data_IF_529399929830
#
_entry.id   IF_529399929830
#
_cell.length_a   1.000
_cell.length_b   1.000
_cell.length_c   1.000
_cell.angle_alpha   90.00
_cell.angle_beta   90.00
_cell.angle_gamma   90.00
#
_symmetry.space_group_name_H-M   'P 1'
#
loop_
_entity.id
_entity.type
_entity.pdbx_description
1 polymer ?
#
# COMPACT_ATOMS: atom_id res chain seq x y z
N UNK A 1 3.28 9.45 -22.92
CA UNK A 1 3.18 8.90 -21.58
C UNK A 1 2.03 9.25 -21.20
N UNK A 2 1.45 7.87 -20.44
CA UNK A 2 0.40 7.71 -20.13
C UNK A 2 0.24 7.93 -18.35
N UNK A 3 -0.18 9.11 -18.63
CA UNK A 3 -0.56 10.10 -17.05
C UNK A 3 -1.65 8.80 -15.89
N UNK A 4 -0.78 7.63 -15.35
CA UNK A 4 -1.75 7.02 -14.52
C UNK A 4 -2.61 7.96 -13.41
N UNK A 5 -4.08 8.30 -13.73
CA UNK A 5 -5.20 8.83 -12.92
C UNK A 5 -5.25 8.24 -12.03
N UNK A 6 -4.80 7.21 -10.86
CA UNK A 6 -4.73 6.63 -10.06
C UNK A 6 -3.67 6.66 -9.13
N UNK A 7 -2.42 7.57 -9.49
CA UNK A 7 -0.95 7.47 -8.69
C UNK A 7 -1.55 8.42 -7.84
N UNK A 8 -2.57 9.56 -7.81
CA UNK A 8 -2.71 10.62 -6.78
C UNK A 8 -3.62 10.12 -5.84
N UNK A 9 -4.27 8.74 -5.45
CA UNK A 9 -4.89 8.34 -4.71
C UNK A 9 -4.51 7.38 -3.72
N UNK A 10 -5.48 6.81 -2.85
CA UNK A 10 -4.94 5.59 -2.03
C UNK A 10 -4.92 3.99 -2.25
N UNK A 11 -5.35 4.19 -3.92
CA UNK A 11 -5.64 2.25 -4.04
C UNK A 11 -4.36 2.01 -4.36
N UNK A 12 -3.35 2.24 -4.78
CA UNK A 12 -2.00 1.93 -4.56
C UNK A 12 -1.77 1.01 -3.15
N UNK A 13 -2.04 2.10 -2.36
CA UNK A 13 -1.48 1.52 -0.75
C UNK A 13 -2.32 0.55 -0.72
N UNK A 14 -3.85 0.28 -0.79
CA UNK A 14 -4.46 -0.42 -0.58
C UNK A 14 -4.79 -1.68 -1.38
N UNK A 15 -3.73 -1.44 -2.35
CA UNK A 15 -4.17 -3.00 -3.31
C UNK A 15 -1.99 -3.75 -3.07
N UNK A 16 -1.72 -3.03 -2.41
CA UNK A 16 -0.31 -3.44 -1.43
C UNK A 16 -1.07 -4.49 -0.66
N UNK A 17 -2.09 -3.75 0.65
CA UNK A 17 -2.69 -4.71 2.13
C UNK A 17 -3.51 -5.69 1.41
N UNK A 18 -3.83 -5.61 -0.13
CA UNK A 18 -4.81 -6.90 -0.29
C UNK A 18 -3.57 -7.98 -0.69
N UNK A 19 -2.57 -7.51 -1.19
CA UNK A 19 -1.86 -8.60 -1.95
C UNK A 19 -0.83 -9.29 -0.55
N UNK A 20 -0.43 -8.36 0.19
CA UNK A 20 -0.21 -8.97 1.61
C UNK A 20 -1.35 -9.45 2.35
N UNK A 21 -2.48 -9.59 2.22
CA UNK A 21 -3.34 -10.15 3.16
C UNK A 21 -3.41 -11.49 2.16
N UNK A 22 -3.30 -11.42 1.00
CA UNK A 22 -3.30 -12.48 0.00
C UNK A 22 -2.64 -13.55 0.40
N UNK A 23 -1.41 -13.00 -0.47
CA UNK A 23 0.05 -13.54 -0.13
C UNK A 23 -0.02 -14.65 1.63
N UNK A 24 -0.54 -13.55 2.28
CA UNK A 24 -0.06 -14.32 3.86
C UNK A 24 -1.44 -15.30 4.71
N UNK A 25 -2.64 -15.46 3.39
CA UNK A 25 -3.73 -16.58 3.69
C UNK A 25 -3.01 -17.45 2.63
N UNK A 26 -2.01 -17.77 1.89
CA UNK A 26 -1.54 -18.58 1.77
C UNK A 26 -0.37 -18.88 2.52
N UNK A 27 -0.04 -18.30 3.07
CA UNK A 27 1.05 -19.24 4.11
C UNK A 27 0.69 -19.58 5.25
N UNK A 28 -0.79 -18.85 5.66
CA UNK A 28 -1.38 -19.43 7.01
C UNK A 28 -2.46 -20.89 6.59
N UNK A 29 -2.52 -20.89 5.21
CA UNK A 29 -3.32 -22.30 4.61
C UNK A 29 -1.95 -23.70 4.77
N UNK A 30 -0.89 -23.23 4.23
CA UNK A 30 -0.10 -23.92 4.00
C UNK A 30 0.34 -24.50 5.68
N UNK A 31 0.76 -23.73 6.35
CA UNK A 31 0.90 -23.90 7.73
C UNK A 31 -0.16 -25.30 8.67
N UNK A 32 -1.29 -24.84 8.20
CA UNK A 32 -2.48 -25.50 8.83
C UNK A 32 -2.58 -26.72 8.37
N UNK A 33 -2.24 -26.61 6.52
CA UNK A 33 -2.23 -28.17 6.38
C UNK A 33 -0.95 -29.40 6.30
N UNK A 34 -0.07 -28.74 7.28
CA UNK A 34 0.93 -29.07 7.79
C UNK A 34 1.56 -29.30 8.96
N UNK A 35 0.31 -28.98 9.82
CA UNK A 35 0.68 -28.93 11.13
C UNK A 35 0.70 -29.95 11.75
N UNK A 36 0.29 -31.24 11.46
CA UNK A 36 0.30 -32.48 12.17
C UNK A 36 1.82 -33.25 11.61
N UNK A 37 1.92 -32.56 10.49
CA UNK A 37 3.60 -33.08 9.65
C UNK A 37 4.86 -32.56 10.24
N UNK A 38 5.37 -33.80 10.87
CA UNK A 38 6.23 -34.16 12.10
C UNK A 38 7.59 -33.39 11.55
N UNK A 39 8.08 -32.80 11.88
CA UNK A 39 9.92 -32.07 11.54
C UNK A 39 9.48 -30.50 10.61
N UNK A 40 7.92 -30.21 10.53
CA UNK A 40 7.48 -29.35 9.69
C UNK A 40 8.05 -27.85 10.87
N UNK A 41 8.39 -27.03 10.03
CA UNK A 41 8.62 -25.73 10.43
C UNK A 41 7.38 -24.40 9.77
N UNK A 42 6.80 -23.91 10.85
CA UNK A 42 5.86 -22.85 10.39
C UNK A 42 6.69 -21.31 10.00
N UNK A 43 6.05 -21.30 9.05
CA UNK A 43 6.56 -19.86 8.12
C UNK A 43 5.23 -18.68 8.69
N UNK A 44 5.45 -17.58 8.44
CA UNK A 44 4.77 -16.29 8.63
C UNK A 44 5.35 -14.52 7.75
N UNK A 45 4.31 -14.53 7.12
CA UNK A 45 4.51 -13.03 6.63
C UNK A 45 4.61 -12.12 7.67
N UNK A 46 5.24 -11.52 8.13
CA UNK A 46 5.44 -10.69 9.63
C UNK A 46 4.72 -9.33 9.24
N UNK A 47 3.63 -8.92 9.74
CA UNK A 47 2.67 -7.92 9.35
C UNK A 47 3.87 -6.59 9.72
N UNK A 48 4.01 -6.59 11.09
CA UNK A 48 5.08 -5.40 11.59
C UNK A 48 6.48 -5.10 10.45
N UNK A 49 6.83 -5.79 10.02
CA UNK A 49 7.96 -5.49 9.01
C UNK A 49 7.15 -5.25 7.54
N UNK A 50 6.20 -5.41 7.39
CA UNK A 50 5.17 -5.09 6.51
C UNK A 50 4.13 -4.01 5.95
N UNK A 51 4.18 -3.42 7.22
CA UNK A 51 3.76 -2.30 7.49
C UNK A 51 4.77 -1.08 7.99
N UNK A 52 6.01 -1.50 8.59
CA UNK A 52 7.04 -0.59 7.99
C UNK A 52 7.67 -0.49 7.22
N UNK A 53 7.75 -1.31 6.54
CA UNK A 53 7.99 -0.74 4.57
C UNK A 53 6.92 0.00 4.06
N UNK A 54 5.77 -0.57 4.26
CA UNK A 54 4.71 0.14 3.44
C UNK A 54 4.58 1.67 4.32
N UNK A 55 5.08 2.17 5.36
CA UNK A 55 5.00 3.60 6.07
C UNK A 55 6.22 4.02 5.18
N UNK A 56 7.48 3.34 5.55
CA UNK A 56 8.48 3.75 4.62
C UNK A 56 8.27 3.77 3.08
N UNK A 57 7.42 3.47 1.96
CA UNK A 57 7.05 4.04 1.28
C UNK A 57 6.23 5.10 0.94
N UNK A 58 5.39 5.54 1.60
CA UNK A 58 4.55 6.41 1.95
C UNK A 58 5.41 7.89 1.99
N UNK A 59 6.31 7.38 3.16
CA UNK A 59 7.09 8.57 3.89
C UNK A 59 8.37 8.97 2.86
N UNK A 60 8.75 7.93 1.82
CA UNK A 60 9.20 8.51 0.60
C UNK A 60 8.51 9.06 -0.07
N UNK A 61 7.44 8.88 -0.79
CA UNK A 61 6.75 9.88 -1.94
C UNK A 61 6.58 11.24 -0.96
N UNK A 62 6.40 11.58 -0.01
CA UNK A 62 6.41 12.73 0.50
C UNK A 62 7.75 13.57 0.86
N UNK A 63 8.93 12.76 0.73
CA UNK A 63 10.00 13.43 0.94
C UNK A 63 10.41 14.16 -0.25
N UNK A 64 10.14 13.03 -1.55
CA UNK A 64 10.35 13.94 -3.19
C UNK A 64 9.10 14.77 -3.60
N UNK A 65 8.55 15.34 -2.30
CA UNK A 65 8.22 16.94 -1.96
C UNK A 65 9.00 17.32 -0.96
N UNK A 66 10.47 18.18 -1.46
CA UNK A 66 11.19 19.13 -1.19
C UNK A 66 10.13 20.13 -0.41
N UNK A 67 10.17 20.44 1.11
CA UNK A 67 8.83 21.75 1.32
C UNK A 67 10.06 22.98 0.97
N UNK A 68 11.15 22.74 0.38
CA UNK A 68 12.04 24.20 -0.47
C UNK A 68 11.76 24.37 -1.53
N UNK A 69 11.00 23.18 -2.36
CA UNK A 69 11.02 23.26 -4.29
C UNK A 69 9.48 23.76 -4.38
N UNK A 70 9.31 24.94 -3.61
CA UNK A 70 7.77 26.06 -4.39
C UNK A 70 8.78 27.27 -3.68
N UNK A 71 10.30 27.32 -4.36
CA UNK A 71 11.00 29.08 -4.37
C UNK A 71 11.77 28.66 -5.42
N UNK A 72 11.98 28.36 -6.61
CA UNK A 72 12.60 28.83 -7.50
C UNK A 72 12.30 30.21 -8.10
N UNK A 73 12.07 31.32 -7.12
CA UNK A 73 12.00 32.46 -7.55
C UNK A 73 12.18 32.67 -9.24
N UNK A 74 11.08 33.16 -9.81
CA UNK A 74 11.02 33.44 -11.39
C UNK A 74 12.29 33.99 -11.96
N UNK A 75 12.76 33.41 -12.97
CA UNK A 75 13.00 34.24 -13.92
C UNK A 75 11.72 34.97 -14.77
N UNK A 76 11.00 36.17 -14.84
CA UNK A 76 10.12 36.37 -15.71
C UNK A 76 10.79 36.41 -16.65
N UNK A 77 10.52 35.68 -18.01
CA UNK A 77 10.18 36.16 -19.32
C UNK A 77 9.55 37.43 -19.49
N UNK A 78 9.84 38.18 -20.19
CA UNK A 78 9.99 39.78 -20.70
C UNK A 78 8.31 40.02 -21.09
N UNK A 79 8.02 38.57 -21.30
CA UNK A 79 5.76 38.49 -21.80
C UNK A 79 4.79 38.81 -20.84
N UNK A 80 5.48 38.62 -19.34
CA UNK A 80 4.47 39.04 -18.42
C UNK A 80 3.50 37.51 -18.27
N UNK A 81 3.88 36.76 -18.78
CA UNK A 81 2.82 35.35 -18.50
C UNK A 81 3.34 34.66 -16.95
N UNK A 82 3.07 34.87 -15.99
CA UNK A 82 3.03 34.55 -14.91
C UNK A 82 2.08 33.24 -14.85
N UNK A 83 2.42 32.07 -15.41
CA UNK A 83 1.19 30.95 -14.71
C UNK A 83 1.46 30.29 -13.62
N UNK A 84 0.47 31.03 -12.38
CA UNK A 84 0.33 30.67 -10.88
C UNK A 84 -0.44 29.82 -10.98
N UNK A 85 -0.22 28.30 -10.69
CA UNK A 85 -1.44 27.07 -10.43
C UNK A 85 -0.97 27.15 -9.01
N UNK A 86 -1.41 28.05 -7.84
CA UNK A 86 -1.14 27.70 -7.02
C UNK A 86 -2.47 26.92 -6.34
N UNK A 87 -2.36 25.53 -6.61
CA UNK A 87 -3.03 24.39 -5.99
C UNK A 87 -2.29 23.50 -4.73
N UNK A 88 -2.40 24.16 -3.75
CA UNK A 88 -1.93 23.24 -2.34
C UNK A 88 -3.18 22.14 -2.54
N UNK A 89 -2.97 21.45 -3.14
CA UNK A 89 -3.93 19.74 -3.41
C UNK A 89 -2.83 18.90 -2.04
N UNK A 90 -3.48 19.09 -0.88
CA UNK A 90 -3.07 17.75 0.14
C UNK A 90 -4.12 16.31 -0.87
N UNK A 91 -3.39 15.76 -1.62
CA UNK A 91 -3.36 14.90 -2.66
C UNK A 91 -2.53 13.85 -2.40
N UNK A 92 -2.58 12.99 -2.58
CA UNK A 92 -2.01 11.50 -2.13
C UNK A 92 -0.82 12.01 -3.24
N UNK A 93 0.17 12.21 -3.00
CA UNK A 93 1.38 12.32 -4.27
C UNK A 93 1.00 11.26 -5.27
N UNK A 94 1.56 10.90 -6.56
CA UNK A 94 2.00 10.01 -7.29
C UNK A 94 2.88 9.28 -6.90
N UNK A 95 2.68 7.67 -6.03
CA UNK A 95 3.82 6.87 -5.82
C UNK A 95 4.44 6.49 -6.63
N UNK A 96 5.94 6.33 -5.93
CA UNK A 96 7.24 6.21 -6.41
C UNK A 96 6.99 4.85 -6.90
N UNK A 97 7.22 4.31 -7.84
CA UNK A 97 7.20 2.81 -8.52
C UNK A 97 7.87 1.94 -7.64
N UNK A 98 9.04 2.54 -7.73
CA UNK A 98 10.43 1.91 -6.89
C UNK A 98 10.38 1.79 -5.26
N UNK A 99 9.15 2.46 -4.48
CA UNK A 99 9.12 2.35 -3.16
C UNK A 99 7.92 1.54 -3.19
N UNK A 100 7.07 1.38 -4.23
CA UNK A 100 6.55 0.00 -3.94
C UNK A 100 6.80 -0.93 -4.46
N UNK A 101 7.89 -1.03 -5.05
CA UNK A 101 8.32 -2.27 -5.84
C UNK A 101 9.31 -2.90 -4.02
N UNK A 102 9.95 -1.77 -3.33
CA UNK A 102 10.69 -2.64 -2.33
C UNK A 102 9.72 -3.49 -0.88
N UNK A 103 8.13 -2.68 -1.37
CA UNK A 103 6.94 -3.16 0.02
C UNK A 103 7.00 -4.16 -0.74
N UNK A 104 6.56 -4.53 -2.05
CA UNK A 104 6.51 -5.71 -2.01
C UNK A 104 7.45 -6.87 -2.25
N UNK A 105 9.15 -6.60 -2.59
CA UNK A 105 9.78 -7.48 -1.91
C UNK A 105 9.81 -7.77 -0.52
N UNK A 106 9.56 -7.19 -0.04
CA UNK A 106 9.78 -7.20 1.70
C UNK A 106 8.51 -8.52 2.10
N UNK A 107 7.32 -8.36 1.22
CA UNK A 107 6.25 -9.68 1.86
C UNK A 107 6.85 -10.79 0.94
N UNK A 108 7.98 -11.05 0.44
CA UNK A 108 8.42 -12.24 -0.67
C UNK A 108 9.28 -12.65 0.70
N UNK A 109 10.01 -12.11 1.80
CA UNK A 109 10.53 -12.59 2.67
C UNK A 109 9.67 -13.06 3.96
N UNK A 110 9.60 -14.53 3.70
CA UNK A 110 8.91 -15.21 4.19
C UNK A 110 9.76 -15.98 5.35
N UNK A 111 9.59 -15.36 6.60
CA UNK A 111 10.13 -15.71 8.62
C UNK A 111 9.52 -17.17 8.70
N UNK A 112 10.99 -17.48 9.33
CA UNK A 112 10.80 -19.01 10.36
C UNK A 112 10.21 -18.54 11.53
N UNK A 113 9.36 -19.06 11.91
CA UNK A 113 8.92 -18.87 13.44
C UNK A 113 9.61 -19.89 14.05
N UNK A 114 10.94 -19.90 14.82
CA UNK A 114 11.28 -21.14 15.63
C UNK A 114 11.36 -21.01 16.86
N UNK A 115 10.50 -22.36 17.44
CA UNK A 115 10.32 -23.28 18.32
C UNK A 115 8.70 -22.43 19.18
N UNK A 116 8.07 -22.46 18.54
CA UNK A 116 6.63 -22.01 18.96
C UNK A 116 5.65 -22.91 18.13
N UNK A 117 5.30 -24.04 19.07
CA UNK A 117 4.22 -25.00 18.68
C UNK A 117 2.54 -24.28 18.13
N UNK A 118 2.79 -23.74 17.19
CA UNK A 118 1.82 -22.80 16.17
C UNK A 118 0.66 -23.93 16.43
N UNK A 119 -0.74 -23.29 17.91
CA UNK A 119 -1.48 -24.16 17.69
C UNK A 119 -2.79 -24.22 16.76
N UNK A 120 -3.49 -25.02 16.09
CA UNK A 120 -4.80 -24.68 15.81
C UNK A 120 -5.50 -23.77 15.58
N UNK A 121 -5.84 -23.40 16.67
CA UNK A 121 -6.78 -22.27 17.13
C UNK A 121 -6.00 -20.60 16.87
N UNK A 122 -4.70 -20.96 17.14
CA UNK A 122 -3.75 -19.91 17.04
C UNK A 122 -3.78 -19.76 15.56
N UNK A 123 -3.53 -20.85 14.12
CA UNK A 123 -3.91 -20.33 13.33
C UNK A 123 -5.37 -19.68 12.36
N UNK A 124 -6.23 -20.36 13.01
CA UNK A 124 -8.08 -19.99 12.79
C UNK A 124 -7.46 -18.42 13.33
N UNK A 125 -6.93 -18.43 14.21
CA UNK A 125 -7.32 -16.84 14.99
C UNK A 125 -6.42 -16.10 13.94
N UNK A 126 -4.93 -15.92 13.20
CA UNK A 126 -4.26 -15.39 12.44
C UNK A 126 -5.17 -15.27 11.12
N UNK A 127 -5.54 -16.53 10.53
CA UNK A 127 -6.79 -16.25 8.92
C UNK A 127 -7.79 -15.47 9.67
N UNK A 128 -8.58 -15.56 10.55
CA UNK A 128 -9.67 -14.54 10.63
C UNK A 128 -8.90 -12.68 10.82
N UNK A 129 -8.02 -12.78 11.52
CA UNK A 129 -8.03 -11.61 11.98
C UNK A 129 -7.19 -10.82 10.14
N UNK A 130 -6.68 -11.68 9.48
CA UNK A 130 -5.98 -11.36 8.29
C UNK A 130 -7.48 -11.22 7.36
N UNK A 131 -8.00 -11.82 7.21
CA UNK A 131 -9.58 -11.66 6.43
C UNK A 131 -10.40 -10.66 6.51
N UNK A 132 -10.20 -10.37 7.62
CA UNK A 132 -10.74 -8.84 8.31
C UNK A 132 -10.06 -7.27 7.43
N UNK A 133 -8.61 -7.47 7.76
CA UNK A 133 -7.86 -6.98 6.88
C UNK A 133 -8.21 -6.87 5.44
N UNK A 134 -8.46 -7.92 5.23
CA UNK A 134 -8.76 -8.20 3.33
C UNK A 134 -9.86 -7.24 2.90
N UNK A 135 -10.81 -7.92 3.72
CA UNK A 135 -12.21 -7.02 3.51
C UNK A 135 -12.19 -5.92 3.54
N UNK A 136 -11.96 -5.12 4.85
CA UNK A 136 -11.55 -3.80 4.74
C UNK A 136 -10.87 -3.21 3.91
N UNK A 137 -9.95 -3.51 3.61
CA UNK A 137 -9.18 -2.97 1.89
C UNK A 137 -10.04 -3.40 1.08
N UNK A 138 -10.31 -3.88 0.64
CA UNK A 138 -11.78 -4.37 -0.62
C UNK A 138 -13.01 -3.07 -0.01
N UNK A 139 -13.42 -2.61 1.09
CA UNK A 139 -14.10 -1.94 1.29
C UNK A 139 -14.08 -0.47 1.16
N UNK A 140 -12.68 0.05 1.66
CA UNK A 140 -12.29 1.16 1.43
C UNK A 140 -11.88 1.32 -0.21
N UNK A 141 -11.07 0.24 -0.99
CA UNK A 141 -11.25 0.38 -2.38
C UNK A 141 -12.22 1.08 -3.13
N UNK A 142 -13.53 -0.15 -2.58
CA UNK A 142 -14.57 0.45 -3.27
C UNK A 142 -15.30 1.56 -2.90
N UNK A 143 -15.08 2.34 -2.10
CA UNK A 143 -15.47 3.69 -1.29
C UNK A 143 -15.00 4.72 -2.07
N UNK A 144 -13.32 4.25 -2.46
CA UNK A 144 -12.76 5.48 -3.28
C UNK A 144 -13.14 5.38 -4.84
N UNK A 145 -13.22 4.02 -5.22
CA UNK A 145 -13.73 4.26 -6.66
C UNK A 145 -15.18 5.06 -6.82
N UNK A 146 -15.98 4.97 -6.08
CA UNK A 146 -17.30 5.50 -5.88
C UNK A 146 -16.86 6.99 -5.82
N UNK A 147 -16.00 7.99 -4.97
CA UNK A 147 -16.08 8.51 -5.10
C UNK A 147 -15.22 9.62 -6.10
N UNK A 148 -14.09 8.72 -6.91
CA UNK A 148 -14.28 9.07 -8.08
C UNK A 148 -14.89 9.02 -9.36
N UNK A 149 -15.55 8.18 -9.11
CA UNK A 149 -17.08 8.20 -10.54
C UNK A 149 -17.72 9.22 -9.91
N UNK A 150 -18.09 9.69 -8.73
CA UNK A 150 -18.98 10.68 -8.62
C UNK A 150 -18.14 12.18 -9.12
N UNK A 151 -16.95 12.35 -9.21
CA UNK A 151 -16.29 13.13 -9.02
C UNK A 151 -15.96 14.01 -11.08
N UNK A 152 -15.83 12.72 -11.06
CA UNK A 152 -15.99 12.57 -13.09
C UNK A 152 -17.11 12.81 -13.17
N UNK A 153 -18.69 12.33 -12.97
CA UNK A 153 -19.82 12.14 -13.36
C UNK A 153 -20.14 13.87 -13.07
N UNK A 154 -19.70 14.59 -12.22
CA UNK A 154 -20.08 16.10 -11.61
C UNK A 154 -19.37 16.85 -12.90
N UNK A 155 -18.05 16.77 -13.24
CA UNK A 155 -17.40 17.34 -14.78
C UNK A 155 -18.22 17.12 -15.72
N UNK A 156 -19.22 16.32 -16.52
CA UNK A 156 -19.97 16.20 -17.55
C UNK A 156 -21.12 16.78 -17.64
N UNK A 157 -21.62 17.73 -16.76
CA UNK A 157 -22.80 18.71 -16.96
C UNK A 157 -22.84 19.97 -16.73
#
# INVERSE_FOLDING_TARGET
MLTDPFANSTLPVLEQVVQFAQARHGVLAGNLANLNTPGYKSRDLSPAAFEKSLKAAIESTRQTRSPGEAMVLGSVDEAGRGLLTSESKVGFGRFDPEALQEVKESMKSLVYHDGRDVSLESQVTEISKNQGLHNLAITLMTAQFRQMRSAISETVT
#
